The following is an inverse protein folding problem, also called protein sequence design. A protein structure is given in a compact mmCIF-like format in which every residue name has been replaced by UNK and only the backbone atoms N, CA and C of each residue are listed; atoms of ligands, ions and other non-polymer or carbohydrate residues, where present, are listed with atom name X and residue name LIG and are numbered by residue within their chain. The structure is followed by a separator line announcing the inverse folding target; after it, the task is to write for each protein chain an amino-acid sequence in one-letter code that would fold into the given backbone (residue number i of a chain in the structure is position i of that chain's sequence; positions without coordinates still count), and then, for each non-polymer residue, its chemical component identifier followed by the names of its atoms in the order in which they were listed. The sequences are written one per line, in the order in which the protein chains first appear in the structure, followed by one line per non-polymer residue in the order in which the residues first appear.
data_IF_252623445104
#
_entry.id   IF_252623445104
#
_cell.length_a   1.000
_cell.length_b   1.000
_cell.length_c   1.000
_cell.angle_alpha   90.00
_cell.angle_beta   90.00
_cell.angle_gamma   90.00
#
_symmetry.space_group_name_H-M   'P 1'
#
loop_
_entity.id
_entity.type
_entity.pdbx_description
1 polymer ?
#
# COMPACT_ATOMS: atom_id res chain seq x y z
N UNK A 1 5.22 -39.62 13.94
CA UNK A 1 5.15 -39.14 12.61
C UNK A 1 6.14 -37.66 13.41
N UNK A 2 7.47 -37.15 12.74
CA UNK A 2 7.92 -35.91 13.26
C UNK A 2 7.25 -34.79 12.40
N UNK A 3 6.64 -33.87 12.60
CA UNK A 3 6.46 -32.69 11.78
C UNK A 3 7.33 -31.82 11.38
N UNK A 4 7.61 -32.11 10.06
CA UNK A 4 8.63 -31.01 9.30
C UNK A 4 8.40 -29.92 9.59
N UNK A 5 9.14 -29.17 9.86
CA UNK A 5 9.56 -27.51 10.09
C UNK A 5 8.57 -27.15 9.18
N UNK A 6 7.66 -26.20 9.28
CA UNK A 6 6.81 -25.48 8.49
C UNK A 6 7.60 -24.71 7.22
N UNK A 7 8.04 -24.89 6.41
CA UNK A 7 8.87 -24.33 5.30
C UNK A 7 8.10 -22.48 5.31
N UNK A 8 8.48 -21.75 5.95
CA UNK A 8 7.82 -20.06 6.24
C UNK A 8 8.42 -19.90 4.44
N UNK A 9 8.07 -19.64 3.61
CA UNK A 9 8.11 -19.26 2.20
C UNK A 9 8.26 -17.78 2.86
N UNK A 10 9.32 -16.99 2.56
CA UNK A 10 9.54 -15.68 2.57
C UNK A 10 9.54 -15.18 1.27
N UNK A 11 8.35 -14.60 1.13
CA UNK A 11 8.17 -13.98 0.03
C UNK A 11 8.84 -12.77 0.17
N UNK A 12 9.21 -12.48 -1.33
CA UNK A 12 10.42 -11.61 -1.60
C UNK A 12 9.10 -10.16 -2.00
N UNK A 13 8.77 -8.53 -1.34
CA UNK A 13 8.66 -8.12 -1.78
C UNK A 13 8.95 -7.37 -3.05
N UNK A 14 8.68 -7.56 -3.99
CA UNK A 14 9.68 -7.01 -5.40
C UNK A 14 8.99 -5.61 -5.27
N UNK A 15 9.52 -4.74 -4.74
CA UNK A 15 8.83 -3.45 -4.66
C UNK A 15 9.28 -2.83 -5.90
N UNK A 16 8.47 -2.65 -6.90
CA UNK A 16 8.78 -1.55 -8.68
C UNK A 16 9.21 -0.42 -7.86
N UNK A 17 10.32 0.54 -8.04
CA UNK A 17 10.65 1.60 -7.84
C UNK A 17 10.01 2.49 -8.38
N UNK A 18 9.38 2.29 -9.51
CA UNK A 18 8.28 3.04 -10.23
C UNK A 18 6.77 3.18 -9.74
N UNK A 19 6.38 2.00 -8.98
CA UNK A 19 5.15 1.67 -8.55
C UNK A 19 4.42 3.41 -8.64
N UNK A 20 3.49 3.59 -9.59
CA UNK A 20 2.07 4.31 -9.78
C UNK A 20 0.89 4.35 -9.22
N UNK A 21 0.26 4.51 -8.19
CA UNK A 21 -0.88 4.09 -7.84
C UNK A 21 -1.67 4.35 -8.70
N UNK A 22 -2.97 3.30 -9.33
CA UNK A 22 -4.06 3.43 -9.72
C UNK A 22 -5.04 4.50 -9.33
N UNK A 23 -6.12 4.97 -10.42
CA UNK A 23 -7.67 5.16 -9.38
C UNK A 23 -7.73 4.58 -8.32
N UNK A 24 -8.09 3.89 -9.18
CA UNK A 24 -8.53 2.88 -7.88
C UNK A 24 -8.28 2.24 -6.41
N UNK A 25 -6.90 2.00 -6.56
CA UNK A 25 -6.85 2.17 -5.16
C UNK A 25 -6.03 3.31 -4.35
N UNK A 26 -5.92 4.43 -5.43
CA UNK A 26 -6.61 5.42 -4.62
C UNK A 26 -7.46 5.85 -4.18
N UNK A 27 -8.66 5.91 -4.63
CA UNK A 27 -10.21 5.70 -4.00
C UNK A 27 -10.47 4.46 -3.18
N UNK A 28 -9.55 3.42 -3.41
CA UNK A 28 -10.03 2.59 -2.04
C UNK A 28 -8.82 2.99 -0.78
N UNK A 29 -7.72 3.70 -0.77
CA UNK A 29 -7.30 4.18 0.04
C UNK A 29 -7.61 5.65 0.56
N UNK A 30 -8.19 6.66 0.10
CA UNK A 30 -8.69 7.84 0.34
C UNK A 30 -10.20 7.13 1.12
N UNK A 31 -11.13 6.38 0.90
CA UNK A 31 -12.24 5.31 1.40
C UNK A 31 -11.45 4.78 3.13
N UNK A 32 -10.41 4.36 3.01
CA UNK A 32 -10.10 3.73 4.11
C UNK A 32 -9.35 4.83 5.07
N UNK A 33 -8.34 5.98 4.89
CA UNK A 33 -8.57 7.49 5.19
C UNK A 33 -10.02 8.28 6.32
N UNK A 34 -11.14 8.13 5.43
CA UNK A 34 -12.07 8.61 5.50
C UNK A 34 -12.62 9.35 5.41
N UNK A 35 -12.41 9.58 3.77
CA UNK A 35 -11.82 11.03 2.99
C UNK A 35 -13.37 10.99 2.62
N UNK A 36 -14.12 12.20 2.12
CA UNK A 36 -14.99 12.32 1.19
C UNK A 36 -14.94 12.70 -0.36
N UNK A 37 -15.00 11.52 -1.10
CA UNK A 37 -14.46 11.13 -2.40
C UNK A 37 -15.32 12.53 -3.27
N UNK A 38 -16.76 13.03 -2.73
CA UNK A 38 -17.32 13.60 -3.42
C UNK A 38 -16.12 16.10 -3.34
N UNK A 39 -16.76 15.30 -1.56
CA UNK A 39 -16.17 16.75 -1.30
C UNK A 39 -14.72 17.15 -1.30
N UNK A 40 -13.87 16.10 -1.24
CA UNK A 40 -12.10 16.31 -0.94
C UNK A 40 -11.48 15.30 -2.33
N UNK A 41 -11.70 15.51 -3.32
CA UNK A 41 -11.06 14.82 -4.54
C UNK A 41 -9.81 15.43 -4.57
N UNK A 42 -9.63 17.04 -4.47
CA UNK A 42 -8.39 17.56 -4.00
C UNK A 42 -7.15 17.21 -3.33
N UNK A 43 -7.68 16.31 -2.19
CA UNK A 43 -7.13 15.80 -0.97
C UNK A 43 -6.96 14.54 -1.69
N UNK A 44 -6.97 14.10 -1.99
CA UNK A 44 -6.84 12.40 -2.85
C UNK A 44 -5.30 12.55 -3.54
N UNK A 45 -4.43 13.55 -3.62
CA UNK A 45 -2.86 13.37 -3.83
C UNK A 45 -2.11 12.72 -2.08
N UNK A 46 -3.02 13.25 -0.70
CA UNK A 46 -2.64 12.18 0.29
C UNK A 46 -2.72 11.12 -0.29
N UNK A 47 -3.81 10.47 -0.28
CA UNK A 47 -3.92 8.65 -0.47
C UNK A 47 -2.78 7.94 -1.64
N UNK A 48 -2.36 8.96 -2.22
CA UNK A 48 -2.03 8.53 -3.39
C UNK A 48 -0.05 8.71 -2.98
N UNK A 49 0.28 9.65 -2.29
CA UNK A 49 1.44 9.53 -1.92
C UNK A 49 1.56 8.38 -0.36
N UNK A 50 0.78 7.83 0.28
CA UNK A 50 0.55 7.26 1.19
C UNK A 50 0.95 5.58 0.34
N UNK A 51 0.39 5.61 -0.36
CA UNK A 51 0.31 4.21 -1.25
C UNK A 51 1.59 4.28 -2.11
N UNK A 52 2.56 5.39 -2.39
CA UNK A 52 3.95 5.29 -3.09
C UNK A 52 4.86 4.93 -2.02
N UNK A 53 4.72 5.53 -0.54
CA UNK A 53 5.18 5.57 0.62
C UNK A 53 5.31 4.05 1.59
N UNK A 54 4.64 3.16 0.47
CA UNK A 54 4.89 1.73 1.26
C UNK A 54 5.99 1.56 1.73
N UNK A 55 7.22 1.82 1.21
CA UNK A 55 8.59 1.78 1.74
C UNK A 55 9.52 2.73 2.91
N UNK A 56 8.83 3.62 3.50
CA UNK A 56 9.26 4.24 4.43
C UNK A 56 9.13 4.11 6.11
N UNK A 57 8.61 2.69 6.07
CA UNK A 57 9.31 1.61 6.97
C UNK A 57 10.81 0.92 7.17
N UNK A 58 11.13 0.72 5.83
CA UNK A 58 12.74 0.65 5.91
C UNK A 58 13.61 1.59 6.34
N UNK A 59 13.54 2.81 6.28
CA UNK A 59 14.09 4.20 6.76
C UNK A 59 14.49 4.64 8.15
N UNK A 60 14.26 3.45 9.12
CA UNK A 60 14.18 4.19 10.79
C UNK A 60 14.75 2.68 11.24
#
# INVERSE_FOLDING_TARGET
MEGGPGDSIVLEEEIDPNYEPTEKEVLEYATWLGMDLEGERDLFWIAREGLKVGTLLDLL
#
